data_IF_752500454546
#
_entry.id   IF_752500454546
#
_cell.length_a   1.000
_cell.length_b   1.000
_cell.length_c   1.000
_cell.angle_alpha   90.00
_cell.angle_beta   90.00
_cell.angle_gamma   90.00
#
_symmetry.space_group_name_H-M   'P 1'
#
loop_
_entity.id
_entity.type
_entity.pdbx_description
1 polymer ?
#
# COMPACT_ATOMS: atom_id res chain seq x y z
N UNK A 1 -37.11 -26.06 5.48
CA UNK A 1 -36.38 -25.11 5.29
C UNK A 1 -37.39 -23.68 5.08
N UNK A 2 -36.25 -22.71 6.08
CA UNK A 2 -36.82 -21.17 6.08
C UNK A 2 -35.92 -20.28 5.36
N UNK A 3 -36.55 -19.75 4.08
CA UNK A 3 -35.43 -19.03 3.46
C UNK A 3 -35.50 -17.92 3.90
N UNK A 4 -34.77 -16.64 4.79
CA UNK A 4 -34.54 -15.19 4.48
C UNK A 4 -34.65 -14.43 3.20
N UNK A 5 -35.17 -13.95 3.27
CA UNK A 5 -35.61 -13.04 2.52
C UNK A 5 -34.82 -11.43 2.53
N UNK A 6 -33.60 -11.32 1.77
CA UNK A 6 -32.55 -10.11 1.85
C UNK A 6 -32.80 -9.34 0.85
N UNK A 7 -34.07 -7.87 1.11
CA UNK A 7 -33.70 -7.10 0.63
C UNK A 7 -32.52 -5.97 0.36
N UNK A 8 -31.90 -6.28 -0.56
CA UNK A 8 -30.41 -5.85 -0.88
C UNK A 8 -30.41 -4.16 -1.58
N UNK A 9 -30.48 -3.11 -0.82
CA UNK A 9 -30.42 -1.83 -1.67
C UNK A 9 -28.72 -1.33 -1.39
N UNK A 10 -28.76 -0.77 -2.27
CA UNK A 10 -27.56 0.13 -2.99
C UNK A 10 -27.11 1.23 -1.93
N UNK A 11 -26.07 0.70 -1.46
CA UNK A 11 -25.38 2.12 -0.26
C UNK A 11 -25.38 3.35 -1.13
N UNK A 12 -26.25 4.65 -0.76
CA UNK A 12 -26.16 5.90 -1.43
C UNK A 12 -24.82 6.73 -0.96
N UNK A 13 -24.20 6.45 0.71
CA UNK A 13 -23.43 7.29 1.10
C UNK A 13 -22.29 6.39 1.48
N UNK A 14 -21.19 6.53 0.73
CA UNK A 14 -20.19 5.83 1.35
C UNK A 14 -18.92 7.29 1.90
N UNK A 15 -18.71 6.57 2.85
CA UNK A 15 -17.65 7.79 3.61
C UNK A 15 -16.80 8.15 2.40
N UNK A 16 -16.56 9.64 2.62
CA UNK A 16 -15.30 10.10 1.88
C UNK A 16 -13.90 9.72 2.13
N UNK A 17 -13.56 9.62 3.24
CA UNK A 17 -12.19 9.33 3.54
C UNK A 17 -12.31 7.98 2.94
N UNK A 18 -12.85 7.14 3.04
CA UNK A 18 -12.92 5.49 2.26
C UNK A 18 -12.37 5.57 1.12
N UNK A 19 -12.46 6.31 -0.02
CA UNK A 19 -11.53 6.65 -1.34
C UNK A 19 -9.96 6.73 -0.91
N UNK A 20 -9.27 7.16 0.18
CA UNK A 20 -7.75 7.58 -0.05
C UNK A 20 -7.53 6.46 1.26
N UNK A 21 -8.66 6.42 2.17
CA UNK A 21 -8.25 5.31 2.80
C UNK A 21 -7.58 4.29 2.60
N UNK A 22 -8.83 3.32 1.93
CA UNK A 22 -8.27 2.21 1.58
C UNK A 22 -7.03 2.16 0.57
N UNK A 23 -6.73 3.25 -0.34
CA UNK A 23 -5.11 2.95 -1.08
C UNK A 23 -4.44 2.70 0.10
N UNK A 24 -4.63 4.17 0.81
CA UNK A 24 -3.12 4.27 1.54
C UNK A 24 -3.15 3.30 2.57
N UNK A 25 -3.64 2.60 3.35
CA UNK A 25 -3.83 1.50 3.98
C UNK A 25 -3.10 0.16 3.34
N UNK A 26 -3.60 -0.27 2.14
CA UNK A 26 -3.29 -1.37 1.15
C UNK A 26 -2.03 -1.03 0.92
N UNK A 27 -0.97 0.42 0.62
CA UNK A 27 -0.03 0.54 0.09
C UNK A 27 1.20 0.44 1.62
N UNK A 28 0.41 0.44 2.87
CA UNK A 28 1.62 0.66 4.05
C UNK A 28 1.28 -1.18 4.48
N UNK A 29 0.00 -1.65 3.99
CA UNK A 29 0.36 -2.94 4.40
C UNK A 29 1.27 -3.75 3.60
N UNK A 30 1.42 -3.35 2.26
CA UNK A 30 1.90 -4.30 1.48
C UNK A 30 3.58 -4.22 2.01
N UNK A 31 3.89 -2.44 2.40
CA UNK A 31 5.14 -2.00 2.70
C UNK A 31 5.65 -2.72 3.93
N UNK A 32 4.40 -2.97 5.35
CA UNK A 32 5.12 -3.69 6.38
C UNK A 32 5.34 -4.93 6.03
N UNK A 33 4.31 -5.84 5.75
CA UNK A 33 4.56 -7.42 4.72
C UNK A 33 6.15 -7.19 3.94
N UNK A 34 6.42 -6.33 3.44
CA UNK A 34 7.92 -6.51 2.84
C UNK A 34 8.92 -6.39 3.87
N UNK A 35 8.31 -5.47 4.93
CA UNK A 35 9.57 -4.61 5.97
C UNK A 35 9.98 -5.92 7.12
N UNK A 36 8.93 -7.01 7.18
CA UNK A 36 9.28 -8.22 7.56
C UNK A 36 10.17 -8.96 7.07
N UNK A 37 10.54 -9.00 5.52
CA UNK A 37 11.43 -9.86 4.97
C UNK A 37 12.68 -8.95 4.68
N UNK A 38 12.78 -7.87 5.07
CA UNK A 38 14.35 -7.39 5.13
C UNK A 38 14.62 -7.17 6.22
N UNK A 39 13.67 -7.13 7.71
CA UNK A 39 14.01 -7.24 8.74
C UNK A 39 14.69 -9.07 9.01
N UNK A 40 14.37 -9.55 8.25
CA UNK A 40 14.49 -11.61 8.55
C UNK A 40 15.96 -11.90 8.18
N UNK A 41 16.11 -10.73 7.13
CA UNK A 41 17.59 -10.30 6.30
C UNK A 41 18.87 -9.19 6.86
N UNK A 42 18.55 -8.76 7.72
CA UNK A 42 19.24 -7.82 8.64
C UNK A 42 19.37 -6.40 7.88
N UNK A 43 18.78 -6.30 6.87
CA UNK A 43 18.43 -4.90 6.12
C UNK A 43 17.67 -3.87 6.91
N UNK A 44 17.79 -2.68 7.18
CA UNK A 44 16.99 -2.04 7.52
C UNK A 44 15.85 -1.31 6.10
N UNK A 45 14.68 -1.72 6.72
CA UNK A 45 13.22 -1.77 5.53
C UNK A 45 13.17 -0.03 5.58
N UNK A 46 13.34 1.36 6.58
CA UNK A 46 12.86 2.50 6.25
C UNK A 46 14.53 3.02 5.48
N UNK A 47 15.52 2.52 5.58
CA UNK A 47 16.88 2.93 4.39
C UNK A 47 16.26 2.48 3.15
N UNK A 48 16.17 0.99 3.02
CA UNK A 48 15.96 0.44 1.22
C UNK A 48 14.81 1.03 0.98
N UNK A 49 13.19 1.32 1.82
CA UNK A 49 12.26 1.94 0.94
C UNK A 49 12.86 3.38 0.45
N UNK A 50 13.71 4.44 1.59
CA UNK A 50 14.21 5.46 1.45
C UNK A 50 14.83 5.55 0.01
N UNK A 51 15.74 4.72 -0.49
CA UNK A 51 16.63 4.24 -1.68
C UNK A 51 15.66 4.03 -2.74
N UNK A 52 14.91 2.92 -2.63
CA UNK A 52 14.05 2.57 -3.60
C UNK A 52 12.91 3.57 -4.13
N UNK A 53 12.45 3.98 -3.34
CA UNK A 53 10.86 5.58 -3.59
C UNK A 53 11.08 6.77 -3.58
N UNK A 54 12.04 6.83 -2.40
CA UNK A 54 12.65 8.66 -2.34
C UNK A 54 13.41 9.01 -3.50
N UNK A 55 14.98 8.61 -3.31
CA UNK A 55 15.75 8.46 -3.97
C UNK A 55 15.92 8.35 -5.29
N UNK A 56 15.00 7.56 -5.81
CA UNK A 56 15.26 7.25 -7.30
C UNK A 56 14.16 8.22 -7.92
N UNK A 57 12.80 8.51 -7.15
CA UNK A 57 12.84 10.17 -7.59
C UNK A 57 13.22 11.24 -7.48
N UNK A 58 13.97 11.25 -6.76
CA UNK A 58 14.84 12.74 -6.34
C UNK A 58 16.37 12.75 -7.05
N UNK A 59 16.99 11.94 -6.91
CA UNK A 59 18.37 12.05 -7.75
C UNK A 59 18.40 11.96 -9.38
N UNK A 60 19.03 12.62 -9.89
CA UNK A 60 19.32 12.96 -11.59
C UNK A 60 19.51 10.90 -11.84
N UNK A 61 20.54 10.99 -11.22
CA UNK A 61 20.94 9.16 -10.89
C UNK A 61 19.89 7.89 -11.30
N UNK A 62 18.85 8.42 -10.40
CA UNK A 62 17.84 7.35 -10.29
C UNK A 62 16.85 7.44 -11.44
N UNK A 63 16.40 8.54 -12.11
CA UNK A 63 15.99 8.78 -13.36
C UNK A 63 16.83 7.82 -14.55
N UNK A 64 18.12 8.06 -14.68
CA UNK A 64 19.10 7.49 -15.56
C UNK A 64 19.81 6.50 -15.95
N UNK A 65 19.30 5.22 -15.04
CA UNK A 65 19.67 3.97 -14.87
C UNK A 65 18.81 2.81 -15.30
N UNK A 66 19.08 3.23 -17.12
CA UNK A 66 18.61 2.12 -18.00
C UNK A 66 19.56 1.38 -18.38
N UNK A 67 19.80 0.14 -17.86
CA UNK A 67 20.93 -0.69 -18.44
C UNK A 67 21.09 -0.70 -19.44
#
# INVERSE_FOLDING_TARGET
MGGYELDVSARERVPRWLGYGTPVFTVLAALAVGAVALVALGVNPVAAYGAMFVDTLTTPFGITEVF
#
